data_IF_707972842126
#
_entry.id   IF_707972842126
#
_cell.length_a   1.000
_cell.length_b   1.000
_cell.length_c   1.000
_cell.angle_alpha   90.00
_cell.angle_beta   90.00
_cell.angle_gamma   90.00
#
_symmetry.space_group_name_H-M   'P 1'
#
loop_
_entity.id
_entity.type
_entity.pdbx_description
1 polymer ?
#
# COMPACT_ATOMS: atom_id res chain seq x y z
N UNK A 1 13.35 13.51 -2.33
CA UNK A 1 14.53 13.01 -1.10
C UNK A 1 13.76 13.26 0.40
N UNK A 2 12.69 14.39 0.21
CA UNK A 2 11.96 14.21 2.09
C UNK A 2 11.10 13.60 2.18
N UNK A 3 10.84 12.92 1.34
CA UNK A 3 10.20 11.65 1.84
C UNK A 3 10.45 10.43 2.30
N UNK A 4 11.13 10.34 1.15
CA UNK A 4 12.40 8.73 1.84
C UNK A 4 13.31 9.11 3.04
N UNK A 5 13.25 10.47 3.63
CA UNK A 5 13.98 10.70 4.88
C UNK A 5 12.45 10.55 5.64
N UNK A 6 11.76 10.79 5.62
CA UNK A 6 10.45 11.00 6.27
C UNK A 6 9.47 9.45 6.83
N UNK A 7 9.83 8.42 5.63
CA UNK A 7 9.22 7.38 5.61
C UNK A 7 9.95 6.36 6.71
N UNK A 8 10.76 6.75 6.44
CA UNK A 8 11.84 5.96 7.28
C UNK A 8 11.89 6.29 9.16
N UNK A 9 11.53 7.23 9.12
CA UNK A 9 10.99 7.61 10.91
C UNK A 9 9.15 7.39 10.93
N UNK A 10 8.61 6.24 11.21
CA UNK A 10 7.42 6.63 11.77
C UNK A 10 7.12 6.05 12.90
N UNK A 11 5.82 6.27 13.29
CA UNK A 11 5.58 5.95 14.91
C UNK A 11 4.97 4.56 15.76
N UNK A 12 4.81 3.97 14.51
CA UNK A 12 4.57 2.33 14.39
C UNK A 12 6.17 1.65 14.54
N UNK A 13 6.34 0.89 15.92
CA UNK A 13 7.75 -0.06 15.87
C UNK A 13 7.37 -1.05 14.45
N UNK A 14 7.54 -0.72 13.50
CA UNK A 14 6.49 -1.97 12.38
C UNK A 14 7.86 -2.13 12.06
N UNK A 15 7.67 -3.75 11.58
CA UNK A 15 8.64 -4.29 10.92
C UNK A 15 9.25 -3.69 9.49
N UNK A 16 10.09 -4.32 9.00
CA UNK A 16 10.85 -3.87 7.27
C UNK A 16 9.34 -3.41 6.47
N UNK A 17 8.28 -4.57 6.70
CA UNK A 17 7.22 -4.79 5.49
C UNK A 17 6.32 -3.12 5.82
N UNK A 18 6.55 -2.69 6.75
CA UNK A 18 5.50 -1.55 7.37
C UNK A 18 6.60 -0.02 6.88
N UNK A 19 7.91 -0.51 6.07
CA UNK A 19 8.71 0.72 5.44
C UNK A 19 8.11 0.85 4.34
N UNK A 20 8.30 -0.84 3.35
CA UNK A 20 7.19 -0.08 1.83
C UNK A 20 6.14 0.41 1.95
N UNK A 21 5.38 -0.02 2.78
CA UNK A 21 3.69 0.23 2.75
C UNK A 21 3.92 2.40 2.71
N UNK A 22 4.71 2.39 2.94
CA UNK A 22 4.83 4.26 3.22
C UNK A 22 5.52 4.98 2.28
N UNK A 23 4.30 5.77 1.41
CA UNK A 23 4.68 6.82 0.59
C UNK A 23 4.64 7.98 0.57
N UNK A 24 3.77 8.59 1.45
CA UNK A 24 4.02 10.03 1.90
C UNK A 24 2.51 9.87 2.99
N UNK A 25 2.78 10.86 4.21
CA UNK A 25 2.15 10.92 5.10
C UNK A 25 1.18 11.99 4.94
N UNK A 26 0.88 12.84 4.17
CA UNK A 26 -0.04 13.73 3.74
C UNK A 26 -1.26 13.30 2.94
N UNK A 27 -1.54 11.89 2.63
CA UNK A 27 -1.98 10.86 1.90
C UNK A 27 -2.42 9.89 2.22
N UNK A 28 -1.79 9.58 3.46
CA UNK A 28 -2.05 8.04 3.75
C UNK A 28 -1.76 8.18 5.60
N UNK A 29 -2.52 7.19 6.29
CA UNK A 29 -2.95 7.55 7.78
C UNK A 29 -1.30 7.39 8.74
N UNK A 30 -0.92 6.98 8.69
CA UNK A 30 0.57 6.97 9.27
C UNK A 30 1.02 8.28 9.27
N UNK A 31 1.60 7.69 10.97
CA UNK A 31 2.28 9.44 11.12
C UNK A 31 4.10 9.30 11.48
N UNK A 32 5.04 10.09 11.24
CA UNK A 32 6.36 10.18 11.44
C UNK A 32 6.50 10.85 12.46
N UNK A 33 7.34 9.98 13.35
CA UNK A 33 8.52 10.27 14.52
C UNK A 33 9.05 11.33 14.54
N UNK A 34 8.16 12.41 14.41
CA UNK A 34 8.80 14.09 13.94
C UNK A 34 9.69 14.14 15.05
N UNK A 35 10.21 14.16 15.80
CA UNK A 35 11.11 14.50 16.94
C UNK A 35 12.57 13.20 16.28
N UNK A 36 12.79 12.36 15.25
CA UNK A 36 13.70 12.43 14.90
C UNK A 36 14.28 12.83 13.36
N UNK A 37 13.10 13.54 12.97
CA UNK A 37 13.26 14.27 11.71
C UNK A 37 13.89 15.30 11.72
N UNK A 38 14.98 15.93 10.49
CA UNK A 38 15.81 16.85 10.46
C UNK A 38 14.85 17.99 10.56
N UNK A 39 15.58 19.60 10.99
CA UNK A 39 14.82 20.67 11.78
C UNK A 39 13.97 21.26 11.17
N UNK A 40 14.23 20.91 9.64
CA UNK A 40 13.45 21.42 8.40
C UNK A 40 11.83 20.74 8.46
N UNK A 41 12.14 19.26 7.99
CA UNK A 41 11.28 18.36 8.21
C UNK A 41 10.01 18.15 9.70
N UNK A 42 10.82 18.52 10.27
CA UNK A 42 10.65 18.57 11.55
C UNK A 42 9.17 19.90 11.99
N UNK A 43 9.33 20.95 11.30
CA UNK A 43 8.67 22.24 11.19
C UNK A 43 7.82 22.01 10.04
N UNK A 44 7.94 21.83 9.16
CA UNK A 44 7.16 21.12 7.97
C UNK A 44 5.70 20.82 8.51
N UNK A 45 6.13 19.47 9.42
CA UNK A 45 5.00 17.86 9.18
C UNK A 45 4.17 18.99 10.65
N UNK A 46 5.08 19.63 11.64
CA UNK A 46 4.32 20.11 12.87
C UNK A 46 3.29 21.30 12.48
N UNK A 47 3.88 22.15 11.00
CA UNK A 47 2.89 23.62 11.15
C UNK A 47 1.64 22.89 10.20
N UNK A 48 2.21 21.54 9.21
CA UNK A 48 1.01 21.31 8.37
C UNK A 48 0.02 20.69 9.35
N UNK A 49 0.33 20.34 10.82
CA UNK A 49 -0.61 19.42 11.80
C UNK A 49 -1.48 20.49 12.44
N UNK A 50 -0.46 21.39 13.09
CA UNK A 50 -1.23 22.91 13.65
C UNK A 50 -2.37 23.75 12.83
N UNK A 51 -2.27 23.58 11.63
CA UNK A 51 -2.70 24.29 10.39
C UNK A 51 -4.13 22.92 10.03
N UNK A 52 -4.09 21.95 10.12
CA UNK A 52 -4.75 21.00 9.96
C UNK A 52 -4.83 20.65 8.27
N UNK A 53 -3.44 20.97 7.74
CA UNK A 53 -3.06 20.46 6.11
C UNK A 53 -3.70 19.07 6.34
N UNK A 54 -4.34 18.85 4.98
CA UNK A 54 -4.86 17.09 5.08
C UNK A 54 -5.05 17.78 3.15
N UNK A 55 -4.69 16.41 2.61
CA UNK A 55 -5.24 16.41 1.03
C UNK A 55 -6.62 15.99 1.12
N UNK A 56 -7.43 16.46 0.22
CA UNK A 56 -8.74 16.70 0.05
C UNK A 56 -8.87 16.72 -1.05
N UNK A 57 -9.71 15.71 -1.90
CA UNK A 57 -10.22 15.42 -3.31
C UNK A 57 -11.56 15.02 -3.27
N UNK A 58 -12.40 16.18 -3.43
CA UNK A 58 -14.08 15.81 -3.37
C UNK A 58 -14.59 14.31 -4.23
N UNK A 59 -13.98 15.09 -5.80
CA UNK A 59 -14.19 13.81 -6.68
C UNK A 59 -12.76 14.06 -7.68
N UNK A 60 -11.67 13.01 -7.16
CA UNK A 60 -10.78 12.68 -7.45
C UNK A 60 -10.64 12.13 -9.20
N UNK A 61 -9.96 12.34 -10.36
CA UNK A 61 -9.94 11.72 -11.23
C UNK A 61 -9.62 10.54 -11.01
N UNK A 62 -10.12 9.54 -12.10
CA UNK A 62 -9.91 7.96 -12.04
C UNK A 62 -7.94 7.87 -12.19
N UNK A 63 -7.26 8.58 -12.76
CA UNK A 63 -5.90 8.36 -12.95
C UNK A 63 -5.12 9.11 -11.74
N UNK A 64 -5.94 9.63 -10.38
CA UNK A 64 -5.66 10.10 -9.30
C UNK A 64 -5.85 9.07 -8.38
N UNK A 65 -6.86 8.21 -8.23
CA UNK A 65 -7.28 7.34 -7.63
C UNK A 65 -6.01 5.71 -8.27
N UNK A 66 -6.25 6.03 -8.88
CA UNK A 66 -5.46 4.85 -9.81
C UNK A 66 -3.60 5.07 -8.88
N UNK A 67 -3.15 6.50 -8.96
CA UNK A 67 -1.82 7.00 -8.53
C UNK A 67 -1.61 6.66 -6.50
N UNK A 68 -3.31 7.19 -6.10
CA UNK A 68 -3.04 6.88 -4.74
C UNK A 68 -2.62 5.60 -3.97
N UNK A 69 -1.76 5.57 -3.03
CA UNK A 69 -0.95 4.17 -1.98
C UNK A 69 -2.61 3.81 -1.85
N UNK A 70 -1.60 2.44 -1.82
CA UNK A 70 -2.92 1.71 -1.35
C UNK A 70 -3.29 1.32 -0.38
N UNK A 71 -1.76 1.20 0.30
CA UNK A 71 -1.95 0.80 2.27
C UNK A 71 -1.68 1.98 2.55
N UNK A 72 -1.92 1.61 4.22
CA UNK A 72 -2.36 3.30 5.00
C UNK A 72 -3.49 3.99 4.38
N UNK A 73 -4.27 4.03 3.68
CA UNK A 73 -5.03 4.58 2.64
C UNK A 73 -5.86 5.67 3.33
N UNK A 74 -5.94 7.03 2.81
CA UNK A 74 -6.06 8.00 3.68
C UNK A 74 -8.12 7.66 4.25
N UNK A 75 -8.53 6.69 3.02
CA UNK A 75 -10.56 6.38 3.17
C UNK A 75 -10.10 5.39 3.65
N UNK A 76 -9.25 4.65 4.69
CA UNK A 76 -9.45 3.48 5.39
C UNK A 76 -10.31 4.13 6.49
N UNK A 77 -11.22 3.25 6.82
CA UNK A 77 -12.03 3.10 8.56
C UNK A 77 -10.96 3.52 9.55
N UNK A 78 -11.34 3.90 10.40
CA UNK A 78 -10.10 3.53 11.36
C UNK A 78 -10.90 3.00 12.63
N UNK A 79 -11.83 2.34 12.55
CA UNK A 79 -12.62 1.23 12.79
C UNK A 79 -12.62 0.20 12.77
N UNK A 80 -12.08 -0.50 11.05
CA UNK A 80 -11.92 -1.48 10.72
C UNK A 80 -10.40 -1.56 11.28
N UNK A 81 -10.45 -3.37 11.02
CA UNK A 81 -9.24 -3.88 10.96
C UNK A 81 -8.33 -4.01 10.14
N UNK A 82 -7.20 -3.09 9.80
CA UNK A 82 -6.14 -3.11 8.50
C UNK A 82 -5.62 -4.22 8.36
N UNK A 83 -5.96 -4.31 6.88
CA UNK A 83 -5.14 -5.64 6.70
C UNK A 83 -3.70 -5.06 6.14
N UNK A 84 -2.88 -4.29 6.62
CA UNK A 84 -1.65 -3.84 6.03
C UNK A 84 -0.28 -4.98 6.87
N UNK A 85 -0.38 -6.13 7.62
CA UNK A 85 0.26 -6.56 8.29
C UNK A 85 0.31 -8.17 8.00
N UNK A 86 -0.37 -8.91 7.86
CA UNK A 86 -0.51 -9.77 7.40
C UNK A 86 0.76 -10.20 6.13
N UNK A 87 1.16 -12.01 6.50
CA UNK A 87 1.62 -12.74 5.39
C UNK A 87 1.42 -12.01 3.65
N UNK A 88 0.21 -12.13 4.00
CA UNK A 88 0.06 -12.08 2.28
C UNK A 88 0.08 -10.10 1.73
N UNK A 89 -0.60 -9.49 2.81
CA UNK A 89 0.22 -8.10 2.61
C UNK A 89 1.41 -7.86 1.99
N UNK A 90 2.42 -8.55 3.32
CA UNK A 90 3.63 -8.54 3.11
C UNK A 90 4.28 -8.87 1.33
N UNK A 91 3.34 -9.90 1.50
CA UNK A 91 4.05 -10.61 -0.12
C UNK A 91 3.67 -9.58 -1.34
N UNK A 92 2.61 -9.45 -1.01
CA UNK A 92 2.37 -8.28 -2.13
C UNK A 92 3.11 -7.49 -2.08
N UNK A 93 3.43 -6.63 -1.08
CA UNK A 93 4.26 -5.25 -0.81
C UNK A 93 5.70 -5.76 -1.79
N UNK A 94 6.13 -6.51 -0.95
CA UNK A 94 7.95 -6.96 -0.72
C UNK A 94 7.91 -7.81 -2.08
N UNK A 95 7.31 -8.69 -2.66
CA UNK A 95 7.65 -9.68 -3.89
C UNK A 95 7.13 -8.99 -5.03
N UNK A 96 5.33 -8.84 -5.13
CA UNK A 96 4.56 -8.12 -6.16
C UNK A 96 4.67 -6.79 -6.23
N UNK A 97 5.35 -6.03 -5.71
CA UNK A 97 5.67 -4.45 -5.49
C UNK A 97 4.23 -3.90 -5.98
N UNK A 98 3.12 -4.27 -5.37
CA UNK A 98 2.31 -3.88 -5.20
C UNK A 98 2.10 -2.49 -4.10
N UNK A 99 2.08 -1.18 -4.62
CA UNK A 99 2.51 0.07 -4.13
C UNK A 99 1.05 0.88 -3.88
N UNK A 100 0.69 0.94 -5.32
CA UNK A 100 -0.80 2.34 -5.29
C UNK A 100 -1.71 1.40 -5.95
N UNK A 101 -3.04 1.80 -5.86
CA UNK A 101 -4.45 1.60 -6.21
C UNK A 101 -4.02 0.64 -7.36
N UNK A 102 -3.45 1.22 -8.54
CA UNK A 102 -3.51 0.91 -9.96
C UNK A 102 -1.90 -0.56 -10.26
N UNK A 103 -1.93 -0.95 -9.39
CA UNK A 103 -1.02 -1.69 -9.26
C UNK A 103 -1.38 -3.15 -8.17
N UNK A 104 -2.76 -2.78 -7.58
CA UNK A 104 -3.86 -3.71 -6.71
C UNK A 104 -4.90 -3.58 -8.24
N UNK A 105 -4.99 -3.30 -8.91
CA UNK A 105 -5.98 -3.57 -10.00
C UNK A 105 -5.52 -4.04 -10.79
N UNK A 106 -3.97 -4.12 -11.76
CA UNK A 106 -3.31 -5.04 -12.15
C UNK A 106 -3.42 -6.46 -12.12
N UNK A 107 -3.04 -6.40 -10.10
CA UNK A 107 -2.90 -7.95 -9.61
C UNK A 107 -4.72 -8.72 -9.86
N UNK A 108 -5.72 -8.13 -9.73
CA UNK A 108 -6.95 -8.35 -9.99
C UNK A 108 -6.98 -8.56 -11.55
N UNK A 109 -6.84 -8.26 -12.58
CA UNK A 109 -7.03 -8.32 -13.65
C UNK A 109 -6.22 -9.64 -14.42
N UNK A 110 -5.06 -9.77 -13.80
CA UNK A 110 -4.11 -10.94 -13.86
C UNK A 110 -4.61 -11.48 -13.07
N UNK A 111 -5.73 -11.67 -11.87
CA UNK A 111 -6.29 -13.08 -11.60
C UNK A 111 -7.95 -13.55 -12.49
N UNK A 112 -8.16 -12.60 -13.52
CA UNK A 112 -9.68 -12.36 -13.90
C UNK A 112 -9.35 -13.18 -15.25
N UNK A 113 -8.13 -13.56 -15.58
CA UNK A 113 -7.57 -13.53 -17.06
C UNK A 113 -7.98 -15.59 -17.20
N UNK A 114 -8.92 -15.87 -18.58
CA UNK A 114 -9.36 -16.78 -18.57
C UNK A 114 -7.71 -17.62 -18.63
N UNK A 115 -7.06 -17.72 -18.63
CA UNK A 115 -5.44 -18.47 -18.48
C UNK A 115 -5.44 -18.63 -16.81
N UNK A 116 -5.74 -18.09 -16.23
CA UNK A 116 -5.96 -18.34 -14.60
C UNK A 116 -6.78 -19.34 -13.83
N UNK A 117 -6.19 -20.36 -13.54
CA UNK A 117 -7.25 -20.96 -12.69
C UNK A 117 -7.06 -20.51 -11.25
N UNK A 118 -7.81 -20.84 -9.83
CA UNK A 118 -7.31 -20.45 -9.01
C UNK A 118 -6.84 -21.82 -8.15
N UNK A 119 -6.17 -22.78 -8.37
CA UNK A 119 -5.23 -23.80 -7.67
C UNK A 119 -3.97 -23.04 -7.51
N UNK A 120 -3.68 -23.71 -6.12
CA UNK A 120 -1.79 -23.74 -6.09
C UNK A 120 -1.19 -24.07 -7.23
N UNK A 121 -1.14 -24.85 -7.97
CA UNK A 121 -0.70 -25.40 -9.17
C UNK A 121 -0.80 -24.69 -10.41
N UNK A 122 -1.97 -23.37 -10.39
CA UNK A 122 -1.86 -22.61 -11.66
C UNK A 122 -0.96 -22.88 -13.01
N UNK A 123 -1.02 -23.16 -14.00
CA UNK A 123 0.27 -22.96 -15.02
C UNK A 123 0.15 -22.16 -16.21
N UNK A 124 -0.76 -20.96 -15.44
CA UNK A 124 -0.59 -20.07 -16.42
C UNK A 124 1.34 -19.23 -16.21
N UNK A 125 1.62 -18.27 -17.21
CA UNK A 125 2.98 -17.62 -17.39
C UNK A 125 3.05 -17.05 -16.25
N UNK A 126 2.12 -15.93 -15.43
CA UNK A 126 2.20 -14.80 -14.16
C UNK A 126 2.30 -16.11 -13.46
N UNK A 127 1.46 -17.40 -12.99
CA UNK A 127 1.61 -17.70 -11.55
C UNK A 127 2.98 -18.52 -11.50
N UNK A 128 3.62 -19.30 -13.00
CA UNK A 128 4.80 -19.58 -12.95
C UNK A 128 5.90 -18.52 -12.52
N UNK A 129 5.97 -17.96 -13.51
CA UNK A 129 6.80 -16.20 -13.13
C UNK A 129 7.06 -15.90 -11.32
N UNK A 130 6.17 -15.94 -10.69
CA UNK A 130 5.74 -15.80 -9.33
C UNK A 130 6.05 -16.75 -8.68
N UNK A 131 5.83 -17.86 -9.01
CA UNK A 131 6.79 -19.02 -7.91
C UNK A 131 7.85 -19.50 -8.53
N UNK A 132 8.72 -18.89 -9.76
CA UNK A 132 10.23 -19.38 -9.86
C UNK A 132 11.29 -18.26 -9.38
N UNK A 133 10.70 -16.56 -9.55
CA UNK A 133 11.28 -15.56 -9.51
C UNK A 133 11.15 -14.99 -8.79
N UNK A 134 9.77 -14.68 -8.29
CA UNK A 134 9.51 -13.84 -6.80
C UNK A 134 9.75 -14.78 -5.33
N UNK A 135 9.75 -16.59 -5.62
CA UNK A 135 9.53 -17.48 -4.65
C UNK A 135 8.19 -17.03 -3.67
N UNK A 136 6.99 -17.32 -4.53
CA UNK A 136 5.70 -16.73 -3.84
C UNK A 136 5.00 -18.15 -4.19
N UNK A 137 4.19 -18.65 -2.78
CA UNK A 137 3.75 -19.77 -2.16
C UNK A 137 2.71 -19.42 -3.03
N UNK A 138 1.99 -18.80 -2.94
CA UNK A 138 0.54 -18.54 -3.32
C UNK A 138 -0.06 -17.33 -3.89
N UNK A 139 0.33 -17.64 -5.53
CA UNK A 139 -0.10 -16.68 -6.51
C UNK A 139 -1.56 -16.25 -6.60
N UNK A 140 -2.13 -17.53 -6.34
CA UNK A 140 -3.79 -17.66 -6.63
C UNK A 140 -4.26 -16.99 -5.51
N UNK A 141 -4.03 -16.65 -4.56
CA UNK A 141 -4.56 -16.60 -3.20
C UNK A 141 -5.09 -15.48 -2.69
N UNK A 142 -4.49 -14.37 -3.32
CA UNK A 142 -4.80 -13.03 -3.08
C UNK A 142 -5.69 -11.83 -3.49
N UNK A 143 -6.55 -12.66 -2.81
CA UNK A 143 -8.33 -11.90 -2.45
C UNK A 143 -7.77 -10.91 -1.04
N UNK A 144 -6.84 -10.85 -0.81
CA UNK A 144 -6.32 -9.64 -0.06
C UNK A 144 -6.26 -8.20 -0.93
N UNK A 145 -5.96 -8.25 -1.74
CA UNK A 145 -6.12 -7.09 -2.87
C UNK A 145 -7.27 -6.32 -3.13
N UNK A 146 -8.67 -7.19 -3.59
CA UNK A 146 -9.96 -6.87 -3.55
C UNK A 146 -10.65 -6.41 -2.00
N UNK A 147 -10.18 -7.12 -1.15
CA UNK A 147 -10.88 -6.77 0.08
C UNK A 147 -10.36 -5.81 0.60
N UNK A 148 -8.74 -4.77 0.44
CA UNK A 148 -8.49 -3.54 0.61
C UNK A 148 -9.08 -2.66 -0.39
N UNK A 149 -9.06 -2.65 -1.56
CA UNK A 149 -9.81 -1.35 -2.35
C UNK A 149 -11.09 -1.82 -2.41
N UNK A 150 -11.97 -2.45 -1.52
CA UNK A 150 -13.37 -2.16 -0.93
C UNK A 150 -13.27 -1.97 0.02
N UNK A 151 -12.52 -1.77 1.23
CA UNK A 151 -12.58 -1.19 2.33
C UNK A 151 -11.77 0.26 2.70
N UNK A 152 -10.90 0.96 1.00
CA UNK A 152 -9.88 1.92 1.19
C UNK A 152 -10.33 3.18 -0.09
N UNK A 153 -11.49 2.60 -1.11
CA UNK A 153 -11.60 3.47 -2.40
C UNK A 153 -12.60 4.09 -2.86
N UNK A 154 -14.01 2.81 -2.20
CA UNK A 154 -15.22 3.11 -2.39
C UNK A 154 -16.37 3.57 -1.00
#
# INVERSE_FOLDING_TARGET
>A
LADVIINKESNTTGNKTDQESRVNTFIQTWRPRTHKLPPVLKNMISKAKKYGVKFIAPKPSEALQLQMPLWHHIGADPAERQINNNSKSTCLMQKHKVIIVGDAIKMIERLDSDEHIPLRGCGCLACIHDRDNLHCMHPYGNNTVQKIICSTCL
#
